data_IF_449098215035
#
_entry.id   IF_449098215035
#
_cell.length_a   1.000
_cell.length_b   1.000
_cell.length_c   1.000
_cell.angle_alpha   90.00
_cell.angle_beta   90.00
_cell.angle_gamma   90.00
#
_symmetry.space_group_name_H-M   'P 1'
#
loop_
_entity.id
_entity.type
_entity.pdbx_description
1 polymer ?
#
# COMPACT_ATOMS: atom_id res chain seq x y z
N UNK A 1 4.61 7.36 17.70
CA UNK A 1 4.43 6.36 17.14
C UNK A 1 3.58 4.93 16.45
N UNK A 2 3.10 4.62 15.80
CA UNK A 2 2.26 3.81 15.25
C UNK A 2 2.92 2.40 14.72
N UNK A 3 2.64 0.77 15.56
CA UNK A 3 3.37 -0.40 14.69
C UNK A 3 2.53 -0.50 14.13
N UNK A 4 3.69 -1.03 12.35
CA UNK A 4 3.30 -1.41 11.28
C UNK A 4 3.19 -3.12 11.07
N UNK A 5 1.82 -3.24 10.79
CA UNK A 5 1.55 -4.61 10.72
C UNK A 5 0.97 -4.64 8.67
N UNK A 6 1.56 -5.72 8.61
CA UNK A 6 1.63 -6.12 7.03
C UNK A 6 0.02 -7.47 6.99
N UNK A 7 -0.89 -6.87 6.72
CA UNK A 7 -1.50 -8.26 6.56
C UNK A 7 -1.13 -9.41 5.52
N UNK A 8 -1.50 -10.73 5.38
CA UNK A 8 -1.29 -11.80 4.89
C UNK A 8 -1.24 -11.14 3.41
N UNK A 9 -2.88 -11.00 3.27
CA UNK A 9 -3.18 -10.29 2.02
C UNK A 9 -2.81 -9.30 1.28
N UNK A 10 -2.21 -8.31 2.21
CA UNK A 10 -1.39 -6.99 1.09
C UNK A 10 0.10 -8.16 1.15
N UNK A 11 0.64 -8.66 1.93
CA UNK A 11 1.76 -9.50 1.55
C UNK A 11 1.69 -10.39 -0.17
N UNK A 12 0.61 -10.58 0.12
CA UNK A 12 0.60 -11.37 -1.23
C UNK A 12 -0.26 -10.59 -2.42
N UNK A 13 -0.62 -9.48 -2.13
CA UNK A 13 -0.45 -8.21 -3.19
C UNK A 13 0.51 -7.77 -3.91
N UNK A 14 1.78 -7.05 -3.05
CA UNK A 14 2.91 -7.27 -3.33
C UNK A 14 3.60 -8.34 -3.89
N UNK A 15 3.88 -9.46 -3.63
CA UNK A 15 3.68 -10.49 -4.69
C UNK A 15 3.38 -10.66 -5.38
N UNK A 16 2.20 -10.26 -6.02
CA UNK A 16 1.39 -10.58 -7.49
C UNK A 16 1.70 -9.43 -8.24
N UNK A 17 2.15 -8.17 -7.84
CA UNK A 17 2.10 -6.80 -8.32
C UNK A 17 3.92 -7.00 -8.55
N UNK A 18 5.09 -7.72 -8.24
CA UNK A 18 6.37 -8.20 -8.26
C UNK A 18 6.03 -8.90 -9.34
N UNK A 19 5.53 -10.26 -9.38
CA UNK A 19 5.15 -10.90 -10.73
C UNK A 19 4.55 -10.56 -11.24
N UNK A 20 4.24 -9.56 -11.85
CA UNK A 20 3.39 -9.14 -13.26
C UNK A 20 4.60 -8.33 -14.02
N UNK A 21 5.18 -7.22 -12.96
CA UNK A 21 6.39 -6.80 -13.16
C UNK A 21 7.53 -7.46 -13.78
N UNK A 22 8.20 -8.27 -13.07
CA UNK A 22 9.39 -9.04 -13.05
C UNK A 22 9.33 -9.77 -14.45
N UNK A 23 8.90 -10.47 -15.47
CA UNK A 23 8.98 -10.94 -16.76
C UNK A 23 9.46 -10.25 -17.79
N UNK A 24 8.48 -8.60 -17.38
CA UNK A 24 9.03 -7.61 -17.99
C UNK A 24 10.05 -6.23 -18.58
N UNK A 25 10.30 -6.59 -16.83
CA UNK A 25 11.10 -5.77 -16.59
C UNK A 25 11.88 -5.69 -14.81
N UNK A 26 12.74 -7.06 -14.79
CA UNK A 26 12.99 -7.04 -13.30
C UNK A 26 13.12 -5.99 -12.39
N UNK A 27 14.14 -4.90 -12.83
CA UNK A 27 14.67 -4.13 -12.34
C UNK A 27 13.36 -3.24 -11.76
N UNK A 28 12.36 -3.06 -12.61
CA UNK A 28 11.35 -2.39 -12.14
C UNK A 28 10.27 -2.92 -11.52
N UNK A 29 10.72 -4.74 -11.24
CA UNK A 29 9.57 -5.48 -10.34
C UNK A 29 10.12 -5.10 -9.10
N UNK A 30 11.81 -4.47 -8.85
CA UNK A 30 12.18 -4.18 -7.73
C UNK A 30 12.19 -2.81 -7.17
N UNK A 31 11.95 -2.12 -8.31
CA UNK A 31 11.99 -0.77 -7.65
C UNK A 31 10.36 -0.13 -6.98
N UNK A 32 9.57 -0.97 -7.97
CA UNK A 32 7.90 -0.99 -7.23
C UNK A 32 7.80 -1.90 -5.85
N UNK A 33 8.41 -2.73 -5.75
CA UNK A 33 8.20 -3.13 -4.23
C UNK A 33 8.92 -2.21 -3.58
N UNK A 34 9.91 -1.74 -3.64
CA UNK A 34 10.74 -1.09 -2.41
C UNK A 34 9.65 0.47 -2.21
N UNK A 35 9.63 1.10 -3.99
CA UNK A 35 8.32 2.79 -3.32
C UNK A 35 7.81 1.80 -2.42
N UNK A 36 6.87 0.88 -2.42
CA UNK A 36 5.91 0.77 -2.00
C UNK A 36 6.25 0.68 -0.67
N UNK A 37 7.03 -0.25 -0.16
CA UNK A 37 7.49 -0.78 1.11
C UNK A 37 8.22 1.13 1.96
N UNK A 38 8.88 1.83 1.43
CA UNK A 38 9.00 3.33 1.68
C UNK A 38 7.79 3.66 1.63
N UNK A 39 6.87 3.83 1.03
CA UNK A 39 5.99 4.66 1.14
C UNK A 39 4.89 4.06 2.09
N UNK A 40 4.64 3.05 2.46
CA UNK A 40 4.02 2.28 3.07
C UNK A 40 4.47 2.62 5.08
N UNK A 41 6.11 3.04 4.71
CA UNK A 41 7.07 3.10 6.36
C UNK A 41 6.55 4.74 6.60
N UNK A 42 5.95 5.65 6.13
CA UNK A 42 5.26 6.86 6.75
C UNK A 42 4.29 6.79 7.18
N UNK A 43 3.70 5.53 7.28
CA UNK A 43 2.46 5.66 7.75
C UNK A 43 2.54 5.16 9.47
N UNK A 44 3.73 4.78 9.84
CA UNK A 44 4.37 4.61 11.31
C UNK A 44 4.10 5.94 11.51
N UNK A 45 4.91 7.12 11.54
CA UNK A 45 4.87 8.41 11.96
C UNK A 45 3.68 8.95 11.72
N UNK A 46 2.80 8.98 10.66
CA UNK A 46 1.47 9.92 9.82
C UNK A 46 0.72 8.98 9.57
N UNK A 47 0.51 8.55 10.13
CA UNK A 47 -0.72 7.29 10.54
C UNK A 47 -2.31 7.31 10.25
N UNK A 48 -2.29 9.09 10.18
CA UNK A 48 -3.47 9.85 9.30
C UNK A 48 -3.71 10.10 8.03
N UNK A 49 -2.28 10.27 7.66
CA UNK A 49 -1.93 11.09 6.59
C UNK A 49 -2.95 10.72 5.03
N UNK A 50 -3.40 9.74 4.93
CA UNK A 50 -4.19 8.92 4.20
C UNK A 50 -5.54 9.16 3.99
N UNK A 51 -6.04 9.27 2.70
CA UNK A 51 -7.77 10.01 2.44
C UNK A 51 -8.44 8.64 3.23
N UNK A 52 -9.70 9.22 3.70
CA UNK A 52 -10.98 8.35 4.68
C UNK A 52 -11.36 7.77 3.35
N UNK A 53 -11.96 6.24 3.08
CA UNK A 53 -12.42 5.69 2.42
C UNK A 53 -13.81 6.19 2.18
N UNK A 54 -14.56 6.25 1.35
CA UNK A 54 -15.74 6.46 1.22
C UNK A 54 -16.95 5.48 1.55
N UNK A 55 -17.79 5.43 2.27
CA UNK A 55 -18.57 4.19 3.27
C UNK A 55 -18.27 2.99 4.07
N UNK A 56 -16.66 3.86 3.94
CA UNK A 56 -16.06 2.94 5.52
C UNK A 56 -15.86 3.64 6.55
N UNK A 57 -15.73 3.31 7.82
CA UNK A 57 -15.73 3.71 9.26
C UNK A 57 -14.28 4.35 8.58
N UNK A 58 -14.08 6.06 9.72
CA UNK A 58 -12.35 6.62 9.61
C UNK A 58 -11.66 6.13 9.94
N UNK A 59 -11.70 4.84 10.63
CA UNK A 59 -10.23 4.47 10.75
C UNK A 59 -9.54 3.37 9.65
N UNK A 60 -10.51 3.42 8.37
CA UNK A 60 -10.04 3.45 6.94
C UNK A 60 -9.64 4.31 6.16
N UNK A 61 -8.32 3.90 5.89
CA UNK A 61 -7.56 5.08 4.58
C UNK A 61 -7.00 4.44 3.54
N UNK A 62 -6.94 4.91 2.76
CA UNK A 62 -5.90 4.58 1.59
C UNK A 62 -4.91 5.73 1.24
N UNK A 63 -4.02 5.36 1.17
CA UNK A 63 -2.24 6.47 0.81
C UNK A 63 -2.20 5.99 -0.29
N UNK A 64 -2.11 6.72 -1.65
CA UNK A 64 -1.39 6.86 -3.00
C UNK A 64 -0.05 6.97 -2.89
N UNK A 65 0.87 6.04 -3.38
CA UNK A 65 2.46 5.88 -3.66
C UNK A 65 2.46 6.09 -4.63
N UNK A 66 3.11 7.09 -5.11
CA UNK A 66 3.76 7.28 -6.24
C UNK A 66 4.58 6.75 -7.35
N UNK A 67 4.35 5.84 -8.45
CA UNK A 67 5.58 4.81 -9.02
C UNK A 67 5.52 5.23 -10.91
N UNK A 68 6.56 5.49 -11.16
CA UNK A 68 6.71 6.30 -12.64
C UNK A 68 5.31 6.89 -13.30
N UNK A 69 4.74 6.20 -14.10
CA UNK A 69 3.26 7.25 -14.65
C UNK A 69 2.63 7.00 -14.07
N UNK A 70 2.54 6.48 -12.60
CA UNK A 70 1.10 6.03 -11.97
C UNK A 70 1.60 5.83 -10.79
N UNK A 71 0.71 4.93 -10.01
CA UNK A 71 1.36 4.45 -8.45
C UNK A 71 0.36 3.69 -8.15
N UNK A 72 0.73 2.97 -6.46
CA UNK A 72 -0.26 2.02 -5.92
C UNK A 72 -1.13 3.05 -4.60
N UNK A 73 -2.24 1.99 -4.23
CA UNK A 73 -2.88 2.78 -3.70
C UNK A 73 -2.76 1.46 -2.56
N UNK A 74 -2.47 1.94 -1.49
CA UNK A 74 -2.21 0.93 0.16
C UNK A 74 -3.43 1.38 0.62
N UNK A 75 -4.47 0.21 0.73
CA UNK A 75 -5.91 0.75 1.74
C UNK A 75 -5.49 0.27 3.47
N UNK A 76 -5.48 1.01 4.33
CA UNK A 76 -4.77 0.13 5.79
C UNK A 76 -6.30 1.39 6.52
N UNK A 77 -5.57 0.80 8.12
CA UNK A 77 -6.92 0.75 8.91
C UNK A 77 -5.79 0.88 10.20
N UNK A 78 -5.75 2.11 10.64
CA UNK A 78 -6.00 2.79 12.31
C UNK A 78 -6.04 2.27 13.05
N UNK A 79 -5.62 2.28 14.35
CA UNK A 79 -6.55 2.41 15.65
C UNK A 79 -5.02 3.04 16.73
N UNK A 80 -4.88 2.78 18.11
CA UNK A 80 -4.18 3.61 18.69
C UNK A 80 -2.79 3.10 18.80
N UNK A 81 -2.64 1.82 18.41
CA UNK A 81 -1.35 1.16 18.27
C UNK A 81 -0.72 1.11 17.19
N UNK A 82 -1.54 0.26 16.29
CA UNK A 82 -1.17 -0.39 14.60
C UNK A 82 -1.66 0.39 13.77
N UNK A 83 -1.00 0.07 12.52
CA UNK A 83 -1.25 0.59 11.24
C UNK A 83 -1.16 -0.65 10.31
N UNK A 84 -2.57 -0.96 9.71
CA UNK A 84 -2.41 -2.24 9.88
C UNK A 84 -2.55 -2.39 7.68
N UNK A 85 -1.82 -2.61 7.12
CA UNK A 85 -1.80 -2.69 5.30
C UNK A 85 -2.48 -3.63 5.17
N UNK A 86 -3.82 -3.38 4.86
CA UNK A 86 -4.98 -4.77 4.11
C UNK A 86 -4.64 -5.07 3.01
N UNK A 87 -4.53 -4.22 1.70
CA UNK A 87 -4.83 -4.33 0.38
C UNK A 87 -3.56 -3.52 -0.29
N UNK A 88 -2.89 -3.60 -1.31
CA UNK A 88 -2.29 -2.78 -1.95
C UNK A 88 -2.33 -3.07 -3.56
N UNK A 89 -2.52 -2.34 -4.29
CA UNK A 89 -3.17 -2.42 -5.96
C UNK A 89 -2.54 -1.56 -6.36
N UNK A 90 -2.47 -1.28 -8.09
CA UNK A 90 -1.72 -0.80 -8.92
C UNK A 90 -3.59 0.73 -8.98
N UNK A 91 -2.87 1.68 -9.01
CA UNK A 91 -3.87 2.70 -9.74
C UNK A 91 -4.76 2.48 -10.39
N UNK A 92 -4.62 1.50 -11.90
CA UNK A 92 -5.00 1.34 -12.52
C UNK A 92 -6.44 -0.30 -12.78
N UNK A 93 -5.54 -0.76 -11.62
CA UNK A 93 -6.38 -1.59 -11.21
C UNK A 93 -7.84 -1.45 -10.48
N UNK A 94 -9.38 -2.19 -10.94
CA UNK A 94 -10.37 -2.38 -10.89
C UNK A 94 -10.36 -3.13 -9.68
N UNK A 95 -11.49 -2.67 -8.96
CA UNK A 95 -11.92 -3.01 -7.61
C UNK A 95 -11.37 -3.11 -6.34
N UNK A 96 -9.99 -2.29 -5.95
CA UNK A 96 -9.80 -1.83 -4.93
C UNK A 96 -11.05 -1.33 -3.40
#
# INVERSE_FOLDING_TARGET
MSRLIWSPAALLDVKRLYDFLKPKDLDAAKRAVKAIRHGVKVLEKQSGVGRPVEDMEDEFRDWIIDFGDSGYVVRYRVDQRFVTVLAVRHQKEVGL
#
